data_IF_612107741110
#
_entry.id   IF_612107741110
#
_cell.length_a   1.000
_cell.length_b   1.000
_cell.length_c   1.000
_cell.angle_alpha   90.00
_cell.angle_beta   90.00
_cell.angle_gamma   90.00
#
_symmetry.space_group_name_H-M   'P 1'
#
loop_
_entity.id
_entity.type
_entity.pdbx_description
1 polymer ?
#
# COMPACT_ATOMS: atom_id res chain seq x y z
N UNK A 1 -40.27 -40.02 21.84
CA UNK A 1 -39.61 -39.64 20.24
C UNK A 1 -39.22 -38.11 19.57
N UNK A 2 -38.72 -37.59 20.79
CA UNK A 2 -38.28 -35.93 20.34
C UNK A 2 -36.83 -35.64 20.26
N UNK A 3 -35.86 -36.66 20.56
CA UNK A 3 -34.74 -36.46 20.29
C UNK A 3 -34.10 -35.97 18.81
N UNK A 4 -34.66 -36.92 17.86
CA UNK A 4 -33.89 -37.01 16.59
C UNK A 4 -33.95 -35.39 15.70
N UNK A 5 -34.84 -35.43 15.97
CA UNK A 5 -35.54 -34.00 14.88
C UNK A 5 -34.57 -32.74 15.64
N UNK A 6 -34.03 -32.77 16.98
CA UNK A 6 -33.43 -31.75 17.45
C UNK A 6 -32.02 -32.12 17.38
N UNK A 7 -31.68 -32.90 17.12
CA UNK A 7 -30.09 -33.59 16.64
C UNK A 7 -29.94 -32.89 15.21
N UNK A 8 -31.07 -33.14 13.58
CA UNK A 8 -31.09 -32.94 12.89
C UNK A 8 -31.01 -31.54 12.48
N UNK A 9 -32.25 -30.72 12.86
CA UNK A 9 -31.91 -28.62 13.59
C UNK A 9 -30.43 -28.22 13.85
N UNK A 10 -30.15 -29.16 14.80
CA UNK A 10 -28.91 -28.72 15.26
C UNK A 10 -27.44 -28.64 14.60
N UNK A 11 -27.69 -30.33 13.63
CA UNK A 11 -26.65 -30.32 12.27
C UNK A 11 -26.66 -29.60 11.37
N UNK A 12 -28.09 -28.88 10.64
CA UNK A 12 -27.63 -28.02 9.62
C UNK A 12 -27.74 -26.85 10.14
N UNK A 13 -27.92 -26.27 11.68
CA UNK A 13 -27.36 -24.88 12.14
C UNK A 13 -25.79 -25.07 12.38
N UNK A 14 -25.73 -26.12 12.61
CA UNK A 14 -23.81 -25.94 12.82
C UNK A 14 -23.25 -25.89 10.90
N UNK A 15 -23.77 -26.97 10.06
CA UNK A 15 -23.60 -26.23 8.82
C UNK A 15 -23.45 -25.31 8.10
N UNK A 16 -24.46 -24.50 8.78
CA UNK A 16 -24.87 -23.15 7.86
C UNK A 16 -23.64 -22.13 8.88
N UNK A 17 -23.31 -22.53 10.08
CA UNK A 17 -22.13 -21.59 10.92
C UNK A 17 -21.13 -21.97 10.19
N UNK A 18 -20.86 -22.90 9.62
CA UNK A 18 -19.62 -23.31 9.19
C UNK A 18 -19.29 -22.57 7.94
N UNK A 19 -20.29 -22.60 6.84
CA UNK A 19 -20.57 -21.77 5.37
C UNK A 19 -20.35 -20.17 5.96
N UNK A 20 -20.88 -19.83 6.51
CA UNK A 20 -20.85 -18.22 7.24
C UNK A 20 -19.43 -18.30 7.60
N UNK A 21 -18.54 -19.05 8.18
CA UNK A 21 -17.38 -18.09 8.98
C UNK A 21 -16.20 -18.48 7.73
N UNK A 22 -16.70 -19.65 6.96
CA UNK A 22 -15.53 -20.19 5.66
C UNK A 22 -16.05 -19.10 4.87
N UNK A 23 -17.01 -18.49 4.50
CA UNK A 23 -17.48 -17.38 3.59
C UNK A 23 -16.49 -15.65 4.26
N UNK A 24 -17.05 -15.53 5.56
CA UNK A 24 -16.32 -14.39 6.06
C UNK A 24 -14.75 -14.18 6.02
N UNK A 25 -13.68 -15.81 6.46
CA UNK A 25 -12.55 -15.92 6.04
C UNK A 25 -12.27 -15.66 4.50
N UNK A 26 -13.21 -16.40 3.80
CA UNK A 26 -12.69 -15.63 2.48
C UNK A 26 -12.58 -14.63 2.06
N UNK A 27 -14.00 -13.96 2.45
CA UNK A 27 -13.82 -11.94 2.12
C UNK A 27 -12.86 -11.39 2.77
N UNK A 28 -12.69 -12.35 3.79
CA UNK A 28 -11.64 -11.21 4.38
C UNK A 28 -10.02 -11.08 3.80
N UNK A 29 -9.70 -12.52 3.41
CA UNK A 29 -8.79 -12.69 2.26
C UNK A 29 -8.83 -12.20 0.26
N UNK A 30 -9.75 -12.24 0.66
CA UNK A 30 -10.46 -11.54 -0.48
C UNK A 30 -9.71 -9.95 -0.47
N UNK A 31 -10.37 -9.53 0.73
CA UNK A 31 -10.33 -7.85 1.13
C UNK A 31 -8.96 -7.45 0.96
N UNK A 32 -8.08 -8.55 1.67
CA UNK A 32 -6.81 -8.33 2.34
C UNK A 32 -5.93 -8.56 0.84
N UNK A 33 -6.82 -9.26 -0.47
CA UNK A 33 -5.27 -9.60 -1.47
C UNK A 33 -6.40 -8.31 -2.43
N UNK A 34 -6.44 -7.18 -2.06
CA UNK A 34 -6.55 -6.05 -2.47
C UNK A 34 -5.62 -4.71 -2.72
N UNK A 35 -5.00 -5.05 -4.03
CA UNK A 35 -3.74 -4.26 -4.48
C UNK A 35 -4.07 -2.78 -4.22
N UNK A 36 -3.24 -2.17 -3.36
CA UNK A 36 -3.28 -0.97 -3.04
C UNK A 36 -2.48 -0.14 -4.07
N UNK A 37 -3.43 0.85 -4.77
CA UNK A 37 -3.03 1.60 -5.87
C UNK A 37 -1.72 2.67 -5.23
N UNK A 38 -2.23 3.24 -4.26
CA UNK A 38 -1.47 4.43 -3.85
C UNK A 38 0.20 4.51 -4.08
N UNK A 39 1.04 3.17 -4.12
CA UNK A 39 2.57 3.33 -4.31
C UNK A 39 2.65 3.82 -5.60
N UNK A 40 1.75 3.66 -6.85
CA UNK A 40 1.79 3.73 -8.25
C UNK A 40 1.04 4.81 -8.15
N UNK A 41 0.46 5.63 -8.17
CA UNK A 41 -0.02 7.47 -7.59
C UNK A 41 1.55 7.95 -7.13
N UNK A 42 1.84 7.59 -6.14
CA UNK A 42 3.06 8.46 -5.49
C UNK A 42 4.40 8.55 -6.43
N UNK A 43 4.92 7.43 -7.11
CA UNK A 43 6.08 7.30 -8.49
C UNK A 43 5.02 7.83 -9.31
N UNK A 44 4.40 7.74 -10.22
CA UNK A 44 3.66 8.88 -11.10
C UNK A 44 3.54 10.41 -10.98
N UNK A 45 3.53 10.65 -9.73
CA UNK A 45 3.43 12.25 -9.40
C UNK A 45 4.81 12.65 -9.29
N UNK A 46 5.92 11.60 -8.78
CA UNK A 46 7.29 11.89 -8.74
C UNK A 46 7.58 11.98 -9.91
N UNK A 47 7.48 10.73 -11.11
CA UNK A 47 7.97 11.02 -12.60
C UNK A 47 6.78 12.48 -13.18
N UNK A 48 5.98 12.33 -12.82
CA UNK A 48 5.48 14.14 -13.82
C UNK A 48 6.17 15.07 -13.10
N UNK A 49 6.94 15.28 -11.93
CA UNK A 49 7.70 16.68 -11.66
C UNK A 49 8.70 16.81 -12.62
N UNK A 50 8.39 17.74 -13.38
CA UNK A 50 9.82 18.40 -14.06
C UNK A 50 10.83 18.79 -13.53
N UNK A 51 11.75 18.23 -14.10
CA UNK A 51 13.46 17.95 -13.94
C UNK A 51 14.00 19.42 -13.40
N UNK A 52 13.01 20.75 -13.62
CA UNK A 52 13.89 22.23 -13.85
C UNK A 52 12.96 22.41 -12.26
N UNK A 53 11.88 21.82 -11.81
CA UNK A 53 10.75 22.53 -11.33
C UNK A 53 11.14 21.60 -9.39
N UNK A 54 11.12 22.76 -8.60
CA UNK A 54 10.67 22.53 -7.03
C UNK A 54 9.69 22.23 -7.08
N UNK A 55 9.15 21.29 -6.82
CA UNK A 55 7.55 20.42 -6.94
C UNK A 55 7.17 20.10 -5.16
N UNK A 56 6.72 20.13 -4.40
CA UNK A 56 5.87 20.20 -3.08
C UNK A 56 4.97 19.25 -3.34
N UNK A 57 5.04 17.99 -3.80
CA UNK A 57 3.86 16.94 -3.45
C UNK A 57 3.40 16.53 -1.91
N UNK A 58 2.06 17.01 -1.54
CA UNK A 58 1.29 16.11 -0.38
C UNK A 58 0.72 15.23 -0.24
N UNK A 59 1.52 14.26 0.43
CA UNK A 59 1.34 12.90 0.59
C UNK A 59 0.12 12.36 1.80
N UNK A 60 -0.97 11.80 1.20
CA UNK A 60 -1.41 11.38 2.39
C UNK A 60 -1.47 10.65 3.38
N UNK A 61 -0.22 9.93 3.21
CA UNK A 61 0.45 9.10 4.04
C UNK A 61 1.55 8.83 3.69
N UNK A 62 2.16 7.97 5.37
CA UNK A 62 3.84 8.30 5.00
C UNK A 62 4.52 7.20 3.91
N UNK A 63 5.46 7.89 3.65
CA UNK A 63 6.48 7.19 2.62
C UNK A 63 7.98 6.85 2.92
N UNK A 64 8.49 5.81 1.67
CA UNK A 64 9.88 5.96 2.24
C UNK A 64 10.10 5.50 0.57
N UNK A 65 10.73 6.74 -0.42
CA UNK A 65 11.89 6.05 -1.57
C UNK A 65 12.79 6.22 -1.77
N UNK A 66 13.26 4.85 -2.84
CA UNK A 66 14.06 4.41 -2.55
C UNK A 66 13.86 4.60 -4.18
N UNK A 67 15.16 4.01 -4.80
CA UNK A 67 15.61 4.16 -5.96
C UNK A 67 14.67 3.01 -6.35
N UNK A 68 14.36 2.77 -7.73
CA UNK A 68 13.16 1.83 -8.06
C UNK A 68 12.05 1.51 -7.31
N UNK A 69 11.37 1.66 -5.86
CA UNK A 69 10.72 1.63 -5.31
C UNK A 69 10.17 1.95 -4.24
N UNK A 70 8.96 2.39 -4.01
CA UNK A 70 7.96 3.31 -3.03
C UNK A 70 7.52 2.03 -1.73
N UNK A 71 8.20 2.43 -0.87
CA UNK A 71 7.44 1.37 0.86
C UNK A 71 6.72 2.57 1.31
N UNK A 72 5.02 1.85 1.55
CA UNK A 72 4.29 2.70 2.78
C UNK A 72 3.78 1.20 3.45
N UNK A 73 3.28 1.55 4.56
CA UNK A 73 2.57 0.46 5.52
C UNK A 73 3.61 -0.52 5.42
N UNK A 74 4.76 -0.44 5.61
CA UNK A 74 5.39 -1.72 5.67
C UNK A 74 5.80 -2.49 5.03
N UNK A 75 5.44 -2.61 3.39
CA UNK A 75 5.63 -3.12 1.88
C UNK A 75 6.52 -2.26 1.20
N UNK A 76 7.23 -3.16 0.21
CA UNK A 76 7.75 -2.19 -0.75
C UNK A 76 7.53 -2.25 -2.19
N UNK A 77 7.16 -1.34 -3.16
CA UNK A 77 6.54 -1.74 -4.63
C UNK A 77 7.01 -1.17 -5.15
N UNK A 78 7.84 -2.09 -6.47
CA UNK A 78 8.47 -1.30 -7.35
C UNK A 78 8.31 0.03 -8.25
N UNK A 79 8.70 0.90 -8.45
CA UNK A 79 8.58 1.77 -8.92
C UNK A 79 9.49 2.72 -9.97
N UNK A 80 9.79 2.90 -11.00
CA UNK A 80 11.09 3.67 -11.69
C UNK A 80 11.32 4.98 -11.59
N UNK A 81 11.11 5.38 -10.18
CA UNK A 81 12.00 6.49 -9.90
C UNK A 81 13.55 5.99 -9.32
N UNK A 82 14.26 6.80 -10.11
CA UNK A 82 16.00 6.42 -10.31
C UNK A 82 16.06 8.13 -9.50
N UNK A 83 15.67 8.71 -9.44
CA UNK A 83 16.05 10.89 -8.99
C UNK A 83 15.99 10.58 -7.60
N UNK A 84 15.30 10.61 -6.59
CA UNK A 84 15.00 10.46 -5.15
C UNK A 84 14.93 9.36 -4.73
N UNK A 85 15.50 9.62 -3.18
CA UNK A 85 15.66 9.12 -2.05
C UNK A 85 15.51 9.99 -0.93
N UNK A 86 14.20 9.30 0.02
CA UNK A 86 13.90 9.87 0.89
C UNK A 86 12.81 9.32 1.95
N UNK A 87 12.55 9.83 3.10
CA UNK A 87 11.38 9.88 3.90
C UNK A 87 10.28 10.35 3.93
N UNK A 88 9.44 10.58 3.96
CA UNK A 88 8.45 11.69 4.21
C UNK A 88 6.89 11.20 5.07
N UNK A 89 6.72 12.40 5.80
CA UNK A 89 5.23 12.00 6.66
C UNK A 89 4.38 12.69 5.80
N UNK A 90 4.71 13.90 5.41
CA UNK A 90 3.00 14.44 5.18
C UNK A 90 3.48 14.94 3.47
N UNK A 91 4.74 15.61 3.28
CA UNK A 91 5.15 16.03 2.27
C UNK A 91 6.71 15.59 1.16
N UNK A 92 6.62 15.51 0.19
CA UNK A 92 8.10 15.08 -0.86
C UNK A 92 8.25 16.46 -1.32
N UNK A 93 9.75 17.10 -0.81
CA UNK A 93 10.31 18.36 -1.87
C UNK A 93 11.61 17.56 -3.02
N UNK A 94 10.79 17.61 -4.16
CA UNK A 94 11.50 16.93 -4.95
C UNK A 94 12.43 18.73 -5.68
N UNK A 95 13.98 17.95 -5.56
CA UNK A 95 14.62 19.43 -5.69
C UNK A 95 14.97 19.17 -7.21
N UNK A 96 15.87 20.33 -8.09
CA UNK A 96 16.10 20.17 -9.32
C UNK A 96 17.33 19.39 -9.10
N UNK A 97 17.31 18.93 -10.34
CA UNK A 97 18.82 17.49 -10.89
C UNK A 97 19.96 18.57 -10.64
N UNK A 98 19.75 19.63 -10.94
CA UNK A 98 21.30 20.37 -9.87
C UNK A 98 21.79 20.19 -8.68
N UNK A 99 21.09 20.31 -8.12
CA UNK A 99 20.94 20.47 -6.38
C UNK A 99 21.67 19.45 -6.10
N UNK A 100 20.94 18.21 -6.64
CA UNK A 100 21.58 17.11 -5.94
C UNK A 100 22.62 16.13 -5.96
N UNK A 101 23.56 17.36 -7.22
CA UNK A 101 25.20 16.81 -7.50
C UNK A 101 26.18 17.28 -6.59
N UNK A 102 25.34 18.90 -5.85
CA UNK A 102 26.35 19.59 -5.02
C UNK A 102 26.36 19.31 -3.81
N UNK A 103 25.16 18.74 -2.97
CA UNK A 103 25.51 18.20 -1.38
C UNK A 103 25.89 16.75 -1.36
N UNK A 104 26.48 16.01 -2.23
CA UNK A 104 27.60 14.67 -2.24
C UNK A 104 28.63 14.61 -2.14
N UNK A 105 29.28 16.21 -2.58
CA UNK A 105 30.34 16.59 -2.40
C UNK A 105 30.67 17.98 -1.73
N UNK A 106 30.01 18.05 -0.77
CA UNK A 106 30.39 18.76 0.58
C UNK A 106 30.93 18.06 1.60
N UNK A 107 32.66 18.90 2.05
CA UNK A 107 33.35 17.74 2.84
C UNK A 107 32.93 17.63 4.57
#
# INVERSE_FOLDING_TARGET
MRRRGAVDEALILLAEALLFAGLLILSARLWASRENPYPELVAELLNATPPDAEVFIVLPQPVRIEPGRVCYAGECYPAPIQHVRGHAWWWVKVYKRTYAVAQETAP
#
